data_IF_729213365996
#
_entry.id   IF_729213365996
#
_cell.length_a   1.000
_cell.length_b   1.000
_cell.length_c   1.000
_cell.angle_alpha   90.00
_cell.angle_beta   90.00
_cell.angle_gamma   90.00
#
_symmetry.space_group_name_H-M   'P 1'
#
loop_
_entity.id
_entity.type
_entity.pdbx_description
1 polymer ?
#
# COMPACT_ATOMS: atom_id res chain seq x y z
N UNK A 1 -4.19 -15.15 -5.48
CA UNK A 1 -3.45 -14.75 -5.24
C UNK A 1 -2.29 -15.61 -5.18
N UNK A 2 -1.05 -16.15 -5.46
CA UNK A 2 0.41 -17.01 -4.73
C UNK A 2 0.54 -16.10 -3.85
N UNK A 3 0.45 -15.80 -2.58
CA UNK A 3 0.86 -15.45 -1.59
C UNK A 3 2.30 -16.04 -1.35
N UNK A 4 2.57 -17.22 -1.88
CA UNK A 4 3.73 -17.91 -1.62
C UNK A 4 4.90 -17.60 -2.61
N UNK A 5 5.78 -16.87 -1.96
CA UNK A 5 6.83 -16.88 -3.17
C UNK A 5 7.43 -18.21 -3.38
N UNK A 6 8.92 -18.10 -3.94
CA UNK A 6 9.25 -19.44 -3.72
C UNK A 6 10.10 -19.99 -2.89
N UNK A 7 10.15 -18.90 -1.30
CA UNK A 7 11.03 -18.68 -0.72
C UNK A 7 10.28 -18.88 0.65
N UNK A 8 9.30 -18.64 0.77
CA UNK A 8 8.38 -17.65 1.91
C UNK A 8 7.00 -18.36 2.35
N UNK A 9 6.44 -18.72 2.74
CA UNK A 9 5.44 -18.99 3.59
C UNK A 9 4.46 -18.21 4.39
N UNK A 10 4.10 -17.03 3.64
CA UNK A 10 3.55 -16.18 4.64
C UNK A 10 2.22 -16.28 5.25
N UNK A 11 1.66 -16.96 5.12
CA UNK A 11 0.65 -17.66 5.91
C UNK A 11 1.09 -18.44 7.35
N UNK A 12 1.74 -19.12 7.13
CA UNK A 12 2.80 -19.89 8.33
C UNK A 12 3.28 -18.50 9.05
N UNK A 13 3.86 -17.44 8.83
CA UNK A 13 4.35 -16.31 9.63
C UNK A 13 3.46 -15.59 10.01
N UNK A 14 2.32 -15.69 9.19
CA UNK A 14 0.73 -14.56 9.73
C UNK A 14 0.00 -15.51 10.82
N UNK A 15 0.13 -16.81 10.72
CA UNK A 15 -0.78 -17.44 11.89
C UNK A 15 0.16 -18.59 13.16
N UNK A 16 1.17 -18.56 13.25
CA UNK A 16 1.90 -18.61 14.01
C UNK A 16 2.10 -17.72 15.74
N UNK A 17 2.13 -18.31 16.46
CA UNK A 17 1.57 -18.03 18.04
C UNK A 17 2.21 -18.32 19.00
N UNK A 18 2.80 -17.83 19.98
CA UNK A 18 3.54 -17.92 21.07
C UNK A 18 5.22 -18.27 21.05
N UNK A 19 5.31 -18.97 21.41
CA UNK A 19 7.34 -19.10 20.98
C UNK A 19 7.42 -19.52 19.51
N UNK A 20 5.89 -20.15 18.38
CA UNK A 20 6.22 -20.39 17.39
C UNK A 20 6.16 -19.00 16.35
N UNK A 21 6.12 -17.95 17.03
CA UNK A 21 5.55 -16.69 16.43
C UNK A 21 7.02 -16.19 15.83
N UNK A 22 7.01 -15.79 14.60
CA UNK A 22 8.77 -15.30 13.92
C UNK A 22 8.48 -13.95 13.40
N UNK A 23 7.44 -13.12 13.36
CA UNK A 23 7.35 -11.55 12.85
C UNK A 23 6.21 -11.27 14.27
N UNK A 24 6.15 -10.41 14.52
CA UNK A 24 5.33 -9.18 14.96
C UNK A 24 4.60 -8.42 14.13
N UNK A 25 5.26 -7.75 12.87
CA UNK A 25 4.22 -7.62 11.58
C UNK A 25 4.74 -7.87 10.43
N UNK A 26 3.40 -7.95 9.49
CA UNK A 26 3.79 -8.23 8.33
C UNK A 26 3.66 -6.53 7.73
N UNK A 27 4.27 -6.30 6.09
CA UNK A 27 4.67 -5.06 5.33
C UNK A 27 4.20 -5.28 3.79
N UNK A 28 3.23 -5.63 3.53
CA UNK A 28 2.66 -6.19 2.41
C UNK A 28 2.84 -4.94 1.33
N UNK A 29 4.03 -4.70 0.18
CA UNK A 29 4.46 -3.66 -0.86
C UNK A 29 2.82 -3.63 -1.76
N UNK A 30 1.80 -2.67 -1.59
CA UNK A 30 0.57 -2.25 -2.26
C UNK A 30 1.00 -0.99 -3.27
N UNK A 31 1.79 -1.07 -3.86
CA UNK A 31 2.44 0.09 -5.02
C UNK A 31 1.68 0.51 -6.18
N UNK A 32 0.53 -0.01 -6.02
CA UNK A 32 -0.50 0.58 -7.36
C UNK A 32 -1.58 1.16 -6.60
N UNK A 33 -1.98 1.91 -7.62
CA UNK A 33 -3.10 2.90 -7.33
C UNK A 33 -4.47 1.90 -7.37
N UNK A 34 -5.71 2.91 -7.67
CA UNK A 34 -7.19 2.41 -7.15
C UNK A 34 -7.33 2.24 -9.25
N UNK A 35 -8.29 1.07 -9.33
CA UNK A 35 -8.22 0.08 -10.72
C UNK A 35 -7.25 -0.16 -11.34
N UNK A 36 -6.04 -0.36 -10.97
CA UNK A 36 -4.80 -0.51 -11.83
C UNK A 36 -5.12 -1.45 -12.14
N UNK A 37 -4.71 -2.05 -13.69
CA UNK A 37 -4.77 -2.97 -14.75
C UNK A 37 -3.90 -3.46 -15.27
N UNK A 38 -3.30 -4.64 -14.81
CA UNK A 38 -2.31 -5.53 -16.18
C UNK A 38 -2.68 -5.47 -17.15
N UNK A 39 -1.42 -5.66 -17.92
CA UNK A 39 -2.06 -5.45 -19.82
C UNK A 39 -2.82 -6.99 -20.05
N UNK A 40 -2.76 -8.12 -19.37
CA UNK A 40 -4.12 -8.66 -19.52
C UNK A 40 -5.49 -8.75 -19.28
N UNK A 41 -5.52 -7.42 -18.58
CA UNK A 41 -6.91 -7.02 -18.32
C UNK A 41 -7.77 -7.33 -16.47
N UNK A 42 -6.24 -8.17 -16.18
CA UNK A 42 -6.64 -8.52 -14.99
C UNK A 42 -6.62 -7.12 -13.45
N UNK A 43 -7.28 -6.51 -12.89
CA UNK A 43 -7.26 -5.77 -11.50
C UNK A 43 -7.11 -6.28 -10.82
N UNK A 44 -6.73 -7.33 -10.56
CA UNK A 44 -6.29 -7.94 -8.87
C UNK A 44 -4.83 -7.29 -8.39
N UNK A 45 -4.29 -6.83 -8.45
CA UNK A 45 -3.40 -5.97 -7.93
C UNK A 45 -4.07 -4.10 -7.73
N UNK A 46 -5.34 -3.95 -7.99
CA UNK A 46 -5.45 -2.94 -7.55
C UNK A 46 -5.75 -2.70 -6.14
N UNK A 47 -5.56 -1.73 -5.55
CA UNK A 47 -5.85 -1.51 -4.50
C UNK A 47 -6.98 -1.38 -3.87
N UNK A 48 -7.80 -1.18 -4.25
CA UNK A 48 -9.11 -1.73 -3.40
C UNK A 48 -9.52 -3.46 -3.30
N UNK A 49 -8.46 -4.10 -4.14
CA UNK A 49 -9.08 -5.53 -4.64
C UNK A 49 -7.56 -6.14 -3.16
N UNK A 50 -6.99 -5.57 -3.72
CA UNK A 50 -5.24 -6.06 -3.15
C UNK A 50 -5.40 -6.04 -1.54
N UNK A 51 -5.94 -4.85 -1.17
CA UNK A 51 -5.52 -4.80 0.79
C UNK A 51 -6.50 -5.67 1.07
N UNK A 52 -7.83 -5.71 0.53
CA UNK A 52 -9.41 -6.29 1.62
C UNK A 52 -8.88 -7.75 1.49
N UNK A 53 -7.97 -8.68 0.63
CA UNK A 53 -6.86 -9.46 0.07
C UNK A 53 -6.05 -9.75 1.52
N UNK A 54 -5.56 -9.28 1.30
CA UNK A 54 -4.94 -9.44 2.53
C UNK A 54 -5.22 -9.04 4.16
N UNK A 55 -6.47 -8.58 4.28
CA UNK A 55 -7.00 -8.30 5.72
C UNK A 55 -7.89 -9.33 5.74
N UNK A 56 -8.23 -9.78 4.78
CA UNK A 56 -9.22 -11.11 4.99
C UNK A 56 -8.27 -12.57 5.64
N UNK A 57 -6.94 -12.41 5.54
CA UNK A 57 -6.10 -13.87 5.69
C UNK A 57 -6.19 -14.04 7.10
N UNK A 58 -6.52 -15.33 7.37
CA UNK A 58 -5.83 -15.75 9.14
C UNK A 58 -4.25 -15.45 8.74
N UNK A 59 -4.88 -14.58 10.67
CA UNK A 59 -3.39 -14.18 11.23
C UNK A 59 -4.03 -14.49 12.46
N UNK A 60 -2.58 -14.51 13.64
CA UNK A 60 -2.55 -14.69 14.73
C UNK A 60 -3.10 -13.04 15.13
N UNK A 61 -3.96 -13.06 16.02
CA UNK A 61 -3.96 -11.76 17.15
C UNK A 61 -2.59 -11.07 17.76
N UNK A 62 -1.66 -11.29 17.78
CA UNK A 62 -0.39 -10.68 18.08
C UNK A 62 0.20 -10.09 16.76
N UNK A 63 -0.32 -10.92 15.56
CA UNK A 63 0.47 -10.28 14.33
C UNK A 63 -0.18 -8.98 13.40
N UNK A 64 0.59 -8.00 13.25
CA UNK A 64 -0.14 -6.98 12.93
C UNK A 64 0.06 -6.74 11.21
N UNK A 65 -0.83 -6.09 10.40
CA UNK A 65 -0.95 -5.83 9.17
C UNK A 65 -0.32 -4.52 9.05
N UNK A 66 0.74 -3.65 8.70
CA UNK A 66 0.85 -2.28 8.14
C UNK A 66 1.35 -3.02 6.50
N UNK A 67 0.80 -1.70 5.92
CA UNK A 67 0.44 -1.37 4.12
C UNK A 67 1.90 -0.61 3.64
N UNK A 68 2.69 -1.22 2.81
CA UNK A 68 3.71 -0.29 2.06
C UNK A 68 3.27 0.22 0.83
N UNK A 69 3.53 1.50 0.62
CA UNK A 69 2.58 2.26 -0.10
C UNK A 69 3.84 3.40 -1.06
N UNK A 70 3.56 3.21 -2.26
CA UNK A 70 4.50 3.63 -3.29
C UNK A 70 4.41 4.98 -3.79
N UNK A 71 4.92 5.50 -2.61
CA UNK A 71 5.59 7.12 -2.44
C UNK A 71 5.84 7.87 -4.02
N UNK A 72 6.96 6.82 -4.31
CA UNK A 72 7.75 7.51 -5.82
C UNK A 72 6.73 7.08 -6.73
N UNK A 73 5.65 6.66 -6.93
CA UNK A 73 4.51 6.72 -7.92
C UNK A 73 3.91 8.27 -7.99
N UNK A 74 3.52 8.99 -7.05
CA UNK A 74 3.27 10.38 -7.02
C UNK A 74 4.03 11.42 -7.96
N UNK A 75 3.34 11.82 -9.01
CA UNK A 75 3.94 12.73 -10.10
C UNK A 75 4.44 11.69 -11.41
N UNK A 76 4.14 10.15 -11.42
CA UNK A 76 4.86 9.57 -12.29
C UNK A 76 4.46 7.93 -12.85
N UNK A 77 3.12 7.92 -11.85
CA UNK A 77 2.11 6.79 -12.21
C UNK A 77 2.65 5.69 -11.93
N UNK A 78 1.55 4.99 -12.17
CA UNK A 78 1.79 3.20 -11.45
C UNK A 78 2.01 2.26 -12.58
N UNK A 79 2.05 3.20 -13.98
CA UNK A 79 2.27 1.87 -15.41
C UNK A 79 0.40 0.81 -15.52
N UNK A 80 0.00 0.80 -15.29
CA UNK A 80 -1.20 0.51 -14.91
C UNK A 80 -1.98 0.86 -16.44
N UNK A 81 -2.94 0.10 -16.93
CA UNK A 81 -3.12 0.19 -18.38
C UNK A 81 -4.72 1.01 -18.16
N UNK A 82 -4.79 0.92 -17.23
CA UNK A 82 -6.19 1.51 -17.13
C UNK A 82 -5.71 3.25 -17.24
N UNK A 83 -7.28 3.94 -17.91
CA UNK A 83 -6.96 5.37 -17.98
C UNK A 83 -6.16 6.61 -17.09
N UNK A 84 -6.57 6.54 -15.86
CA UNK A 84 -6.41 7.44 -14.48
C UNK A 84 -4.85 6.69 -13.90
N UNK A 85 -3.82 6.03 -14.65
CA UNK A 85 -3.03 5.05 -13.97
C UNK A 85 -1.77 6.40 -13.94
N UNK A 86 -1.85 6.93 -14.54
CA UNK A 86 -0.79 8.52 -14.36
C UNK A 86 -2.34 9.58 -13.48
N UNK A 87 -2.79 9.90 -13.78
CA UNK A 87 -3.25 11.05 -13.47
C UNK A 87 -3.74 11.45 -11.90
N UNK A 88 -4.25 10.06 -11.01
CA UNK A 88 -4.50 9.97 -10.18
C UNK A 88 -3.88 9.66 -8.96
N UNK A 89 -2.14 9.78 -9.57
CA UNK A 89 -0.43 9.89 -8.73
C UNK A 89 -0.40 11.18 -8.93
N UNK A 90 -1.45 12.18 -9.36
CA UNK A 90 -0.98 13.90 -9.88
C UNK A 90 -1.74 14.47 -9.33
N UNK A 91 -2.69 14.17 -8.67
CA UNK A 91 -3.92 14.78 -7.01
C UNK A 91 -3.40 15.57 -6.44
N UNK A 92 -2.09 15.23 -5.62
CA UNK A 92 -1.54 15.42 -4.51
C UNK A 92 -2.64 15.11 -3.41
N UNK A 93 -3.09 14.15 -3.73
CA UNK A 93 -3.61 13.56 -2.16
C UNK A 93 -3.72 11.55 -2.62
N UNK A 94 -3.08 10.84 -3.70
CA UNK A 94 -3.07 9.88 -3.96
C UNK A 94 -2.86 8.91 -2.69
N UNK A 95 -1.91 9.08 -1.95
CA UNK A 95 -1.39 8.34 -0.77
C UNK A 95 -2.42 8.74 0.06
N UNK A 96 -2.45 10.04 0.36
CA UNK A 96 -3.75 10.45 1.92
C UNK A 96 -5.32 9.56 1.34
N UNK A 97 -5.54 9.53 0.30
CA UNK A 97 -6.39 8.67 -0.11
C UNK A 97 -6.39 7.29 0.58
N UNK A 98 -5.42 6.89 0.59
CA UNK A 98 -4.91 4.92 0.08
C UNK A 98 -4.97 4.93 2.20
N UNK A 99 -4.18 6.23 2.37
CA UNK A 99 -4.04 6.14 4.03
C UNK A 99 -5.48 5.81 4.56
N UNK A 100 -6.27 6.94 4.40
CA UNK A 100 -7.97 6.88 5.04
C UNK A 100 -8.57 5.84 4.66
N UNK A 101 -8.41 4.81 3.42
CA UNK A 101 -8.80 4.13 3.39
C UNK A 101 -8.77 2.98 4.43
N UNK A 102 -6.91 2.61 4.89
CA UNK A 102 -6.72 1.30 5.51
C UNK A 102 -7.14 2.09 6.91
N UNK A 103 -7.15 3.33 6.92
CA UNK A 103 -7.85 3.46 8.44
C UNK A 103 -9.21 2.83 8.92
N UNK A 104 -9.94 3.45 7.42
CA UNK A 104 -11.62 2.71 7.21
C UNK A 104 -11.41 1.22 7.82
N UNK A 105 -10.52 0.69 7.19
CA UNK A 105 -10.68 -0.91 6.90
C UNK A 105 -9.97 -1.57 7.97
N UNK A 106 -9.70 -1.24 8.95
CA UNK A 106 -8.59 -1.20 10.25
C UNK A 106 -7.60 -1.68 9.97
N UNK A 107 -6.93 -0.93 9.44
CA UNK A 107 -5.01 -1.97 9.06
C UNK A 107 -4.40 -1.27 10.47
N UNK A 108 -3.34 -1.97 10.83
CA UNK A 108 -2.52 -2.01 11.92
C UNK A 108 -1.58 -0.27 11.76
N UNK A 109 -1.36 -0.17 9.97
CA UNK A 109 -0.48 1.17 9.94
C UNK A 109 -0.28 0.85 8.51
N UNK A 110 0.62 2.00 8.00
CA UNK A 110 1.16 2.27 6.62
C UNK A 110 2.83 2.74 6.44
N UNK A 111 3.38 2.33 5.79
CA UNK A 111 4.49 3.17 5.55
C UNK A 111 4.94 3.51 3.67
N UNK A 112 5.60 4.36 4.00
CA UNK A 112 5.87 5.02 2.44
C UNK A 112 7.44 4.50 1.86
N UNK A 113 7.08 4.26 0.89
CA UNK A 113 8.46 3.72 0.02
C UNK A 113 8.43 5.05 -0.84
N UNK A 114 9.32 6.02 -0.56
CA UNK A 114 10.33 6.07 0.46
C UNK A 114 10.48 7.53 0.68
N UNK A 115 11.51 8.11 1.29
CA UNK A 115 12.00 9.76 2.00
C UNK A 115 12.11 10.48 0.80
N UNK A 116 13.04 10.07 0.08
CA UNK A 116 13.32 10.94 -0.96
C UNK A 116 12.12 10.80 -2.21
N UNK A 117 11.27 10.59 -2.43
CA UNK A 117 10.37 10.67 -3.12
C UNK A 117 8.99 11.60 -2.73
N UNK A 118 9.32 12.08 -1.27
CA UNK A 118 8.28 13.26 -0.97
C UNK A 118 9.09 14.11 -0.24
N UNK A 119 10.71 14.64 0.04
CA UNK A 119 11.31 15.25 0.53
C UNK A 119 12.22 15.32 -0.41
N UNK A 120 12.58 14.80 -1.21
CA UNK A 120 13.72 14.88 -2.30
C UNK A 120 13.28 14.58 -3.40
N UNK A 121 11.88 14.97 -4.27
CA UNK A 121 11.44 14.86 -5.40
C UNK A 121 11.60 15.32 -6.81
N UNK A 122 11.69 14.31 -7.67
CA UNK A 122 11.82 14.64 -9.18
C UNK A 122 10.69 16.15 -9.85
N UNK A 123 9.71 15.46 -8.98
CA UNK A 123 8.48 16.58 -9.01
C UNK A 123 7.87 16.90 -7.46
N UNK A 124 8.33 18.36 -8.06
CA UNK A 124 8.00 19.13 -6.48
C UNK A 124 6.59 19.54 -6.39
N UNK A 125 5.62 20.14 -6.70
CA UNK A 125 4.61 20.19 -6.87
C UNK A 125 3.62 19.12 -6.17
N UNK A 126 3.41 17.63 -7.08
CA UNK A 126 2.37 17.02 -6.52
C UNK A 126 3.17 16.50 -5.23
N UNK A 127 4.84 16.17 -4.78
CA UNK A 127 4.93 15.70 -3.73
C UNK A 127 4.74 16.65 -2.35
N UNK A 128 4.57 18.18 -2.87
CA UNK A 128 3.90 18.88 -2.01
C UNK A 128 2.70 18.75 -1.46
N UNK A 129 1.97 18.69 -2.33
CA UNK A 129 0.52 18.43 -2.31
C UNK A 129 0.25 17.32 -1.43
N UNK A 130 1.24 15.99 -1.68
CA UNK A 130 1.01 15.02 -1.08
C UNK A 130 1.29 15.21 0.77
N UNK A 131 2.27 15.80 0.65
CA UNK A 131 3.07 15.91 2.62
C UNK A 131 2.09 16.89 3.17
N UNK A 132 1.45 17.97 2.29
CA UNK A 132 0.17 18.34 3.37
C UNK A 132 -1.43 17.31 3.34
N UNK A 133 -1.79 16.56 2.42
CA UNK A 133 -2.69 15.95 2.13
C UNK A 133 -2.28 15.04 3.49
N UNK A 134 -1.18 14.24 3.40
CA UNK A 134 -0.94 13.14 4.57
C UNK A 134 -0.97 13.63 5.54
N UNK A 135 0.19 15.26 6.24
CA UNK A 135 -0.09 15.62 7.29
C UNK A 135 -1.66 16.19 7.93
N UNK A 136 -2.51 16.53 7.03
CA UNK A 136 -3.71 16.74 7.83
C UNK A 136 -4.51 15.26 8.14
N UNK A 137 -4.37 14.64 7.67
CA UNK A 137 -4.65 13.44 8.46
C UNK A 137 -3.81 12.73 9.54
N UNK A 138 -3.31 13.17 10.07
CA UNK A 138 -2.38 13.25 11.20
C UNK A 138 -2.99 14.28 12.90
N UNK A 139 -2.93 14.81 12.37
CA UNK A 139 -3.71 16.16 13.05
C UNK A 139 -5.38 16.02 13.39
N UNK A 140 -5.86 14.89 13.00
CA UNK A 140 -7.58 14.26 13.68
C UNK A 140 -7.16 13.14 14.53
#
# INVERSE_FOLDING_TARGET
>A
MCIRDRYSDVRAWLTAEGEDAVVDYLCPQVYWGYGYTLRSGSTRFAFENIVPEWLAMPRAASTALYFGLGAYRVGSGDGGANEDSLSQWCTGSALARQVGDLRRLGAGGWALYRYDSLFRPAQPEPAAAERAALAALTVG
#
